data_IF_122682606596
#
_entry.id   IF_122682606596
#
_cell.length_a   1.000
_cell.length_b   1.000
_cell.length_c   1.000
_cell.angle_alpha   90.00
_cell.angle_beta   90.00
_cell.angle_gamma   90.00
#
_symmetry.space_group_name_H-M   'P 1'
#
loop_
_entity.id
_entity.type
_entity.pdbx_description
1 polymer ?
#
# COMPACT_ATOMS: atom_id res chain seq x y z
N UNK A 1 21.11 3.63 41.89
CA UNK A 1 20.51 4.06 40.91
C UNK A 1 21.84 3.84 39.55
N UNK A 2 20.88 2.67 38.83
CA UNK A 2 21.87 2.78 37.73
C UNK A 2 21.12 4.14 36.46
N UNK A 3 21.90 4.16 35.51
CA UNK A 3 21.53 5.24 34.57
C UNK A 3 20.54 4.95 33.73
N UNK A 4 19.51 5.39 33.78
CA UNK A 4 18.67 4.90 32.08
C UNK A 4 19.52 5.25 30.96
N UNK A 5 19.99 4.33 30.16
CA UNK A 5 20.38 4.57 29.10
C UNK A 5 19.89 5.51 27.85
N UNK A 6 19.99 6.43 27.52
CA UNK A 6 19.40 7.34 26.74
C UNK A 6 19.64 6.43 25.00
N UNK A 7 19.11 5.34 24.62
CA UNK A 7 19.16 5.38 23.51
C UNK A 7 19.02 6.00 22.74
N UNK A 8 19.53 7.13 22.53
CA UNK A 8 18.95 8.03 21.16
C UNK A 8 18.40 6.53 19.58
N UNK A 9 17.48 7.11 18.78
CA UNK A 9 16.81 6.25 18.37
C UNK A 9 17.70 6.30 17.06
N UNK A 10 18.83 5.10 16.40
CA UNK A 10 19.45 5.20 15.55
C UNK A 10 19.14 5.53 14.42
N UNK A 11 18.82 6.56 13.73
CA UNK A 11 18.27 6.83 12.21
C UNK A 11 18.54 5.69 11.31
N UNK A 12 17.92 4.97 10.70
CA UNK A 12 17.90 4.30 10.33
C UNK A 12 18.34 4.94 8.75
N UNK A 13 19.22 4.57 7.90
CA UNK A 13 19.27 5.26 6.57
C UNK A 13 18.49 4.34 5.84
N UNK A 14 16.94 4.03 5.88
CA UNK A 14 16.63 3.45 4.79
C UNK A 14 16.62 4.28 3.19
N UNK A 15 16.98 3.54 2.42
CA UNK A 15 17.62 3.66 1.06
C UNK A 15 15.68 3.22 0.41
N UNK A 16 15.09 3.84 -0.16
CA UNK A 16 13.98 3.75 -0.87
C UNK A 16 13.73 4.61 -1.87
N UNK A 17 13.87 3.42 -3.35
CA UNK A 17 13.75 3.80 -4.83
C UNK A 17 12.35 4.39 -5.00
N UNK A 18 11.97 5.87 -5.02
CA UNK A 18 10.41 6.11 -4.68
C UNK A 18 10.45 7.54 -5.04
N UNK A 19 9.69 7.77 -6.07
CA UNK A 19 9.11 9.02 -6.69
C UNK A 19 8.13 9.57 -5.96
N UNK A 20 7.48 8.83 -5.06
CA UNK A 20 5.83 9.17 -4.71
C UNK A 20 6.27 9.31 -3.59
N UNK A 21 6.67 8.55 -2.44
CA UNK A 21 7.08 8.82 -0.83
C UNK A 21 8.43 8.87 -0.19
N UNK A 22 9.05 8.98 0.58
CA UNK A 22 10.15 8.98 1.40
C UNK A 22 10.22 7.91 2.19
N UNK A 23 11.67 7.93 2.65
CA UNK A 23 11.70 6.96 3.86
C UNK A 23 11.51 6.74 5.16
N UNK A 24 10.59 7.93 5.25
CA UNK A 24 10.09 8.45 6.27
C UNK A 24 8.43 7.80 6.57
N UNK A 25 8.10 6.87 5.10
CA UNK A 25 7.16 6.12 5.48
C UNK A 25 7.14 4.97 5.91
N UNK A 26 8.01 4.48 5.24
CA UNK A 26 8.50 2.96 5.83
C UNK A 26 8.18 2.38 7.52
N UNK A 27 8.70 3.35 8.81
CA UNK A 27 8.42 2.94 10.02
C UNK A 27 6.81 2.66 10.06
N UNK A 28 5.96 3.48 9.87
CA UNK A 28 4.49 3.63 9.72
C UNK A 28 4.09 2.31 9.26
N UNK A 29 4.15 1.81 7.48
CA UNK A 29 3.99 0.70 7.01
C UNK A 29 4.37 -0.91 7.33
N UNK A 30 5.36 -0.41 7.80
CA UNK A 30 6.03 -1.69 8.89
C UNK A 30 5.16 -2.14 10.04
N UNK A 31 4.90 -1.23 10.65
CA UNK A 31 3.94 -0.93 11.84
C UNK A 31 2.80 -1.80 11.63
N UNK A 32 2.08 -1.36 10.69
CA UNK A 32 0.80 -1.69 10.22
C UNK A 32 0.84 -3.01 10.08
N UNK A 33 1.77 -3.99 8.82
CA UNK A 33 2.22 -5.24 8.53
C UNK A 33 2.18 -5.72 9.77
N UNK A 34 2.85 -5.54 10.99
CA UNK A 34 3.31 -6.04 11.81
C UNK A 34 2.17 -6.31 13.34
N UNK A 35 0.83 -5.09 12.80
CA UNK A 35 -0.11 -5.03 13.51
C UNK A 35 0.40 -4.20 15.01
N UNK A 36 1.25 -3.21 14.66
CA UNK A 36 1.87 -2.71 15.83
C UNK A 36 1.55 -1.08 16.40
N UNK A 37 1.93 -0.64 17.06
CA UNK A 37 1.42 0.67 16.89
C UNK A 37 1.86 1.61 15.79
N UNK A 38 1.72 2.66 15.33
CA UNK A 38 2.41 3.42 14.25
C UNK A 38 3.71 4.19 14.51
N UNK A 39 3.99 4.62 15.99
CA UNK A 39 5.30 4.68 16.44
C UNK A 39 6.62 3.97 17.20
N UNK A 40 5.47 2.54 16.42
CA UNK A 40 6.81 1.32 17.25
C UNK A 40 8.27 1.43 16.48
N UNK A 41 8.19 1.33 15.06
CA UNK A 41 9.54 1.31 14.78
C UNK A 41 9.99 2.81 14.50
N UNK A 42 9.57 3.93 15.59
CA UNK A 42 10.84 5.40 15.31
C UNK A 42 11.61 4.67 16.16
N UNK A 43 11.67 3.77 16.93
CA UNK A 43 12.69 3.06 17.87
C UNK A 43 13.21 1.77 17.74
N UNK A 44 12.42 1.58 16.87
CA UNK A 44 12.57 -0.17 16.84
C UNK A 44 13.66 -0.68 15.27
N UNK A 45 14.27 -1.76 15.11
CA UNK A 45 15.26 -2.31 13.98
C UNK A 45 14.18 -2.38 12.92
N UNK A 46 13.99 -2.36 11.94
CA UNK A 46 13.25 -2.19 10.77
C UNK A 46 13.90 -3.48 10.08
N UNK A 47 13.06 -4.64 10.19
CA UNK A 47 13.57 -6.29 9.83
C UNK A 47 12.82 -6.38 8.32
N UNK A 48 12.38 -5.20 7.15
CA UNK A 48 11.80 -5.14 6.05
C UNK A 48 13.11 -4.33 5.06
N UNK A 49 12.70 -5.09 4.08
CA UNK A 49 12.79 -4.47 2.53
C UNK A 49 12.02 -4.26 2.09
N UNK A 50 12.00 -3.63 0.98
CA UNK A 50 11.32 -2.74 0.28
C UNK A 50 11.81 -2.46 -1.49
N UNK A 51 11.27 -3.38 -2.30
CA UNK A 51 11.97 -3.23 -3.80
C UNK A 51 11.14 -2.93 -4.62
N UNK A 52 11.25 -2.13 -5.56
CA UNK A 52 10.37 -1.49 -6.79
C UNK A 52 10.47 -2.44 -7.19
N UNK A 53 9.11 -3.26 -7.62
CA UNK A 53 8.93 -4.19 -9.15
C UNK A 53 8.10 -3.07 -10.15
N UNK A 54 7.51 -1.81 -9.79
CA UNK A 54 6.67 -1.77 -10.69
C UNK A 54 6.82 0.35 -10.23
N UNK A 55 6.69 0.99 -11.88
CA UNK A 55 6.00 2.14 -11.61
C UNK A 55 5.27 2.23 -12.84
N UNK A 56 4.34 3.10 -12.82
CA UNK A 56 3.96 3.62 -14.00
C UNK A 56 4.39 4.56 -14.58
N UNK A 57 4.58 4.66 -15.84
CA UNK A 57 5.20 5.73 -17.00
C UNK A 57 4.28 6.58 -17.61
N UNK A 58 4.19 8.01 -17.08
CA UNK A 58 3.64 9.11 -17.07
C UNK A 58 1.97 8.91 -17.56
N UNK A 59 1.16 8.59 -16.32
CA UNK A 59 -0.29 8.43 -16.49
C UNK A 59 -0.56 6.77 -17.74
N UNK A 60 0.51 6.29 -18.41
CA UNK A 60 -0.12 5.04 -18.96
C UNK A 60 -0.29 4.06 -17.93
N UNK A 61 -1.27 3.79 -17.52
CA UNK A 61 -1.83 2.49 -16.65
C UNK A 61 -1.83 1.40 -17.73
N UNK A 62 -0.65 0.10 -17.41
CA UNK A 62 -0.84 -1.02 -18.01
C UNK A 62 -0.93 -2.49 -17.06
N UNK A 63 -1.96 -3.11 -16.98
CA UNK A 63 -2.34 -4.18 -16.20
C UNK A 63 -1.49 -5.11 -16.85
N UNK A 64 -1.17 -5.37 -18.18
CA UNK A 64 -0.45 -6.43 -18.27
C UNK A 64 0.92 -6.38 -17.40
N UNK A 65 1.66 -4.72 -17.68
CA UNK A 65 2.85 -5.09 -16.75
C UNK A 65 2.93 -4.82 -15.73
N UNK A 66 2.38 -4.50 -14.80
CA UNK A 66 1.61 -4.73 -13.51
C UNK A 66 1.99 -6.36 -13.41
N UNK A 67 1.17 -7.38 -14.04
CA UNK A 67 0.88 -8.38 -13.64
C UNK A 67 2.13 -9.31 -14.34
N UNK A 68 2.80 -9.16 -15.00
CA UNK A 68 4.43 -8.96 -15.83
C UNK A 68 5.66 -9.00 -14.60
N UNK A 69 5.42 -7.61 -13.89
CA UNK A 69 6.36 -7.35 -12.74
C UNK A 69 5.90 -7.63 -11.38
N UNK A 70 4.68 -8.47 -10.88
CA UNK A 70 4.15 -8.33 -10.07
C UNK A 70 3.83 -9.48 -9.64
N UNK A 71 3.49 -10.46 -10.51
CA UNK A 71 2.89 -11.76 -10.20
C UNK A 71 3.99 -12.52 -9.73
N UNK A 72 3.80 -13.61 -9.07
CA UNK A 72 4.86 -15.04 -8.28
C UNK A 72 6.02 -13.73 -7.65
N UNK A 73 5.59 -12.34 -7.26
CA UNK A 73 6.76 -11.82 -6.32
C UNK A 73 5.98 -11.86 -4.51
N UNK A 74 4.95 -12.41 -4.26
CA UNK A 74 4.67 -12.70 -2.94
C UNK A 74 4.10 -11.10 -2.25
N UNK A 75 4.29 -11.09 -1.28
CA UNK A 75 3.36 -9.44 -0.31
C UNK A 75 4.31 -8.33 -1.01
N UNK A 76 3.64 -7.29 -1.81
CA UNK A 76 3.61 -6.15 -2.04
C UNK A 76 2.90 -4.94 -0.83
N UNK A 77 3.57 -4.20 -1.10
CA UNK A 77 2.91 -2.77 -0.93
C UNK A 77 2.59 -1.57 -1.94
N UNK A 78 1.62 -0.94 -2.46
CA UNK A 78 1.32 -0.23 -3.86
C UNK A 78 1.02 0.91 -2.84
N UNK A 79 1.01 1.91 -3.59
CA UNK A 79 1.54 3.55 -3.78
C UNK A 79 0.78 4.17 -4.75
N UNK A 80 -0.20 4.74 -4.47
CA UNK A 80 -1.00 5.71 -5.98
C UNK A 80 -1.50 6.86 -5.48
N UNK A 81 -0.74 8.17 -6.70
CA UNK A 81 -0.92 9.45 -6.56
C UNK A 81 -2.12 9.94 -7.09
N UNK A 82 -2.95 10.49 -6.43
CA UNK A 82 -4.45 10.71 -6.98
C UNK A 82 -3.82 12.21 -7.85
N UNK A 83 -4.85 12.38 -9.47
CA UNK A 83 -4.31 13.52 -9.91
C UNK A 83 -5.17 14.40 -9.06
N UNK A 84 -4.13 16.07 -9.61
CA UNK A 84 -4.39 17.33 -8.99
C UNK A 84 -4.75 17.13 -7.57
N UNK A 85 -4.33 16.22 -6.76
CA UNK A 85 -4.30 15.90 -5.31
C UNK A 85 -3.36 15.84 -4.31
N UNK A 86 -3.32 16.10 -3.43
CA UNK A 86 -2.32 16.02 -2.77
C UNK A 86 -2.21 14.54 -1.82
N UNK A 87 -3.59 13.69 -2.15
CA UNK A 87 -3.93 12.71 -1.59
C UNK A 87 -2.99 11.18 -1.93
N UNK A 88 -2.58 10.78 -1.32
CA UNK A 88 -1.85 9.41 -1.94
C UNK A 88 -2.98 7.90 -1.49
N UNK A 89 -3.38 7.22 -2.13
CA UNK A 89 -3.63 5.95 -1.91
C UNK A 89 -2.63 4.47 -1.47
N UNK A 90 -3.24 3.84 -1.51
CA UNK A 90 -2.07 2.48 -1.21
C UNK A 90 -2.81 1.60 -0.24
N UNK A 91 -2.26 0.24 -0.89
CA UNK A 91 -2.56 -1.33 0.13
C UNK A 91 -1.59 -1.62 0.03
N UNK A 92 -1.56 -3.11 1.27
CA UNK A 92 -0.37 -4.00 1.14
C UNK A 92 -1.68 -5.33 0.96
N UNK A 93 -0.90 -5.95 -0.04
CA UNK A 93 -1.74 -7.77 -0.58
C UNK A 93 0.11 -8.17 0.44
N UNK A 94 -0.51 -9.12 1.47
CA UNK A 94 0.49 -10.36 2.24
C UNK A 94 0.37 -11.73 1.22
N UNK A 95 -0.40 -11.90 0.16
CA UNK A 95 -0.37 -12.96 -1.12
C UNK A 95 0.09 -12.20 -2.23
N UNK A 96 0.01 -12.97 -3.13
CA UNK A 96 0.81 -12.78 -4.72
C UNK A 96 -0.35 -12.57 -5.51
N UNK A 97 -0.30 -12.02 -6.67
CA UNK A 97 -1.23 -11.49 -7.68
C UNK A 97 -1.58 -12.06 -8.79
N UNK A 98 -1.21 -13.11 -9.33
CA UNK A 98 -1.14 -14.34 -9.91
C UNK A 98 -2.43 -14.96 -9.88
N UNK A 99 -2.94 -15.22 -11.21
CA UNK A 99 -4.50 -16.21 -11.00
C UNK A 99 -5.04 -15.05 -11.95
N UNK A 100 -6.58 -15.44 -11.80
CA UNK A 100 -7.79 -14.44 -12.34
C UNK A 100 -8.95 -14.68 -11.76
N UNK A 101 -8.63 -14.17 -10.77
CA UNK A 101 -9.57 -14.50 -9.29
C UNK A 101 -9.64 -13.69 -7.67
N UNK A 102 -11.00 -13.91 -6.92
CA UNK A 102 -10.77 -12.76 -6.02
C UNK A 102 -10.49 -13.81 -4.80
N UNK A 103 -9.42 -13.32 -4.04
CA UNK A 103 -8.22 -13.74 -2.70
C UNK A 103 -8.91 -13.50 -1.88
N UNK A 104 -8.79 -14.70 -0.86
CA UNK A 104 -9.28 -14.10 0.82
C UNK A 104 -7.92 -14.10 1.85
N UNK A 105 -8.22 -12.89 2.42
CA UNK A 105 -7.03 -12.45 3.57
C UNK A 105 -7.66 -11.64 4.22
N UNK A 106 -7.03 -12.06 5.71
CA UNK A 106 -7.26 -11.00 6.72
C UNK A 106 -6.58 -10.08 7.07
N UNK A 107 -5.02 -10.46 6.87
CA UNK A 107 -3.93 -9.78 6.68
C UNK A 107 -3.48 -8.59 5.49
N UNK A 108 -4.82 -8.44 4.79
CA UNK A 108 -3.85 -7.23 3.96
C UNK A 108 -4.89 -5.45 4.97
N UNK A 109 -3.96 -4.93 4.15
CA UNK A 109 -5.34 -3.47 4.33
C UNK A 109 -4.60 -2.51 2.88
N UNK A 110 -5.97 -1.67 3.15
CA UNK A 110 -6.07 -0.26 2.21
C UNK A 110 -5.28 0.84 3.13
N UNK A 111 -4.75 1.65 2.79
CA UNK A 111 -4.51 2.90 3.72
C UNK A 111 -4.62 3.96 2.54
N UNK A 112 -5.04 5.94 3.05
CA UNK A 112 -4.47 7.12 2.48
C UNK A 112 -4.18 8.10 3.25
N UNK A 113 -3.63 8.64 2.34
CA UNK A 113 -3.36 9.92 3.33
C UNK A 113 -3.96 11.39 2.30
N UNK A 114 -4.73 12.45 3.87
CA UNK A 114 -4.87 13.40 2.73
C UNK A 114 -3.61 14.28 2.38
N UNK A 115 -2.75 14.32 3.31
CA UNK A 115 -1.74 14.28 2.03
C UNK A 115 -0.22 13.43 2.83
N UNK A 116 -0.16 13.30 1.07
CA UNK A 116 1.19 12.22 0.83
C UNK A 116 2.44 12.84 1.50
N UNK A 117 2.45 13.74 2.04
CA UNK A 117 4.06 14.68 2.59
C UNK A 117 4.00 14.24 4.04
N UNK A 118 2.51 14.20 4.70
CA UNK A 118 2.28 14.95 6.33
C UNK A 118 1.94 13.14 6.94
N UNK A 119 2.72 12.33 7.21
CA UNK A 119 2.35 10.99 8.05
C UNK A 119 1.48 11.12 9.01
N UNK A 120 1.44 12.52 9.81
CA UNK A 120 0.50 12.39 10.69
C UNK A 120 -1.40 12.53 10.18
N UNK A 121 -1.85 12.52 8.71
CA UNK A 121 -2.42 12.52 7.91
C UNK A 121 -3.07 11.14 7.32
N UNK A 122 -2.30 10.13 7.71
CA UNK A 122 -2.32 8.92 7.40
C UNK A 122 -3.90 8.09 8.02
N UNK A 123 -4.69 7.38 7.26
CA UNK A 123 -5.90 6.53 8.00
C UNK A 123 -5.45 5.46 7.21
N UNK A 124 -5.64 3.99 8.04
CA UNK A 124 -5.88 3.19 8.17
C UNK A 124 -6.78 1.99 8.25
N UNK A 125 -7.12 1.30 7.07
CA UNK A 125 -8.30 0.24 6.81
C UNK A 125 -7.90 -0.94 7.14
N UNK A 126 -7.94 -1.93 8.15
CA UNK A 126 -7.59 -2.92 7.93
C UNK A 126 -8.87 -3.86 7.53
N UNK A 127 -8.79 -5.12 7.08
CA UNK A 127 -9.99 -5.80 6.47
C UNK A 127 -10.73 -5.88 7.66
N UNK A 128 -12.23 -6.05 7.14
CA UNK A 128 -13.33 -6.08 8.15
C UNK A 128 -14.05 -7.72 7.43
N UNK A 129 -13.91 -8.18 6.52
CA UNK A 129 -14.42 -9.34 6.05
C UNK A 129 -13.02 -10.08 4.81
N UNK A 130 -12.45 -11.25 5.33
CA UNK A 130 -11.26 -11.50 4.68
C UNK A 130 -11.80 -12.00 3.11
N UNK A 131 -13.26 -12.22 2.80
CA UNK A 131 -13.76 -12.61 1.80
C UNK A 131 -13.68 -11.26 0.80
N UNK A 132 -13.04 -11.72 -0.64
CA UNK A 132 -13.07 -11.14 -1.48
C UNK A 132 -11.55 -9.91 -1.51
N UNK A 133 -11.18 -9.81 0.09
CA UNK A 133 -10.29 -8.95 -0.16
C UNK A 133 -9.28 -8.43 -1.56
N UNK A 134 -8.83 -9.24 -1.69
CA UNK A 134 -7.67 -9.17 -2.87
C UNK A 134 -8.53 -9.73 -4.31
N UNK A 135 -8.63 -8.87 -5.66
CA UNK A 135 -8.76 -9.27 -6.64
C UNK A 135 -7.53 -9.11 -7.93
N UNK A 136 -7.53 -10.24 -8.24
CA UNK A 136 -6.14 -10.73 -9.02
C UNK A 136 -6.81 -10.56 -10.43
N UNK A 137 -7.57 -10.03 -11.10
CA UNK A 137 -8.04 -10.09 -12.74
C UNK A 137 -6.75 -9.40 -13.51
N UNK A 138 -6.67 -10.43 -14.80
CA UNK A 138 -5.52 -9.69 -15.56
C UNK A 138 -5.60 -8.19 -16.30
N UNK A 139 -7.15 -8.08 -16.42
CA UNK A 139 -7.68 -7.20 -16.61
C UNK A 139 -7.42 -5.26 -15.76
N UNK A 140 -7.00 -5.91 -14.22
CA UNK A 140 -6.70 -4.71 -13.34
C UNK A 140 -5.20 -4.64 -12.25
N UNK A 141 -4.94 -3.74 -12.25
CA UNK A 141 -3.67 -3.80 -11.38
C UNK A 141 -3.86 -3.97 -9.73
N UNK A 142 -3.39 -3.49 -8.66
CA UNK A 142 -3.52 -3.86 -7.19
C UNK A 142 -5.09 -3.72 -6.95
N UNK A 143 -6.41 -4.22 -7.78
CA UNK A 143 -7.62 -4.43 -6.89
C UNK A 143 -7.70 -5.01 -5.86
N UNK A 144 -8.60 -4.22 -4.69
CA UNK A 144 -8.33 -4.76 -3.30
C UNK A 144 -9.86 -4.20 -2.85
N UNK A 145 -10.90 -5.49 -2.26
CA UNK A 145 -12.32 -5.25 -1.43
C UNK A 145 -13.21 -3.73 -2.79
N UNK A 146 -13.86 -3.08 -2.51
CA UNK A 146 -14.27 -2.00 -3.07
C UNK A 146 -13.42 -1.19 -4.35
N UNK A 147 -12.14 -1.18 -4.21
CA UNK A 147 -11.12 -0.27 -5.00
C UNK A 147 -11.05 -1.55 -6.30
N UNK A 148 -11.36 -0.94 -7.43
CA UNK A 148 -11.03 -1.50 -9.26
C UNK A 148 -10.18 -0.40 -9.34
N UNK A 149 -8.87 -0.77 -9.51
CA UNK A 149 -8.05 -0.64 -10.55
C UNK A 149 -8.05 -1.21 -11.77
N UNK A 150 -8.93 -0.48 -12.88
CA UNK A 150 -8.92 -0.97 -13.91
C UNK A 150 -7.55 -0.84 -14.95
N UNK A 151 -7.67 -1.34 -16.01
CA UNK A 151 -6.72 -1.21 -17.32
C UNK A 151 -6.33 0.04 -18.01
N UNK A 152 -6.62 1.01 -17.00
CA UNK A 152 -6.39 2.74 -17.36
C UNK A 152 -6.19 3.67 -15.91
N UNK A 153 -5.92 5.18 -16.08
CA UNK A 153 -5.72 5.57 -15.18
C UNK A 153 -7.09 5.48 -14.28
N UNK A 154 -8.05 6.12 -14.81
CA UNK A 154 -9.26 6.10 -14.13
C UNK A 154 -9.96 4.88 -12.98
N UNK A 155 -9.55 5.15 -11.74
CA UNK A 155 -10.10 3.90 -11.18
C UNK A 155 -11.88 4.72 -10.21
N UNK A 156 -11.85 3.26 -9.38
CA UNK A 156 -12.97 3.21 -8.96
C UNK A 156 -13.34 2.87 -7.00
N UNK A 157 -13.64 3.44 -6.57
CA UNK A 157 -14.07 2.77 -5.51
C UNK A 157 -15.64 2.48 -5.51
N UNK A 158 -16.09 1.32 -5.51
CA UNK A 158 -17.26 1.00 -5.25
C UNK A 158 -17.84 1.15 -3.48
N UNK A 159 -18.31 1.34 -3.29
CA UNK A 159 -19.19 1.56 -1.83
C UNK A 159 -20.57 0.29 -2.14
N UNK A 160 -20.84 0.56 -2.69
CA UNK A 160 -22.41 -0.49 -2.50
C UNK A 160 -22.45 -1.92 -2.06
N UNK A 161 -20.86 -2.55 -3.19
CA UNK A 161 -20.80 -3.99 -3.05
C UNK A 161 -20.02 -4.26 -2.17
N UNK A 162 -18.80 -2.99 -1.56
CA UNK A 162 -17.98 -3.89 -1.29
C UNK A 162 -17.28 -2.83 -0.13
N UNK A 163 -17.84 -1.76 0.35
CA UNK A 163 -17.44 -0.94 1.58
C UNK A 163 -17.39 -1.79 3.08
N UNK A 164 -18.30 -2.88 2.78
CA UNK A 164 -17.89 -4.27 3.79
C UNK A 164 -16.64 -4.74 4.20
N UNK A 165 -15.79 -4.90 3.04
CA UNK A 165 -14.54 -5.79 3.17
C UNK A 165 -12.95 -4.48 3.85
N UNK A 166 -13.17 -3.33 3.77
CA UNK A 166 -12.14 -2.56 4.69
C UNK A 166 -12.85 -1.45 5.13
N UNK A 167 -12.39 -0.75 6.27
CA UNK A 167 -12.84 0.50 6.86
C UNK A 167 -12.69 1.29 5.56
N UNK A 168 -14.03 2.50 5.82
CA UNK A 168 -13.71 3.52 4.89
C UNK A 168 -12.78 4.68 5.65
N UNK A 169 -11.74 4.77 4.80
CA UNK A 169 -10.28 5.91 5.10
C UNK A 169 -10.39 6.57 3.65
N UNK A 170 -11.61 7.45 3.31
CA UNK A 170 -12.00 8.26 2.36
C UNK A 170 -11.07 8.63 1.18
N UNK A 171 -11.05 7.50 0.87
CA UNK A 171 -10.70 7.08 -0.93
C UNK A 171 -12.42 7.56 -1.64
N UNK A 172 -11.94 8.32 -2.41
CA UNK A 172 -13.18 9.26 -3.19
C UNK A 172 -13.66 7.78 -4.25
N UNK A 173 -14.81 7.86 -4.53
CA UNK A 173 -15.68 6.72 -5.39
C UNK A 173 -14.54 6.39 -6.85
N UNK A 174 -14.55 8.27 -7.61
CA UNK A 174 -13.88 7.69 -8.55
C UNK A 174 -13.12 8.98 -8.97
N UNK A 175 -11.63 8.24 -9.38
CA UNK A 175 -10.70 9.49 -9.61
C UNK A 175 -9.47 8.99 -10.95
N UNK A 176 -8.83 9.80 -10.98
CA UNK A 176 -7.27 9.49 -12.19
C UNK A 176 -6.09 9.29 -10.89
N UNK A 177 -5.32 8.31 -11.65
CA UNK A 177 -4.04 8.24 -10.98
C UNK A 177 -3.00 9.17 -11.50
N UNK A 178 -2.42 9.85 -10.99
CA UNK A 178 -1.27 10.14 -12.04
C UNK A 178 -0.29 9.80 -12.17
N UNK A 179 0.51 9.01 -11.01
CA UNK A 179 1.48 8.07 -10.82
C UNK A 179 1.30 7.01 -9.51
N UNK A 180 1.97 5.87 -9.84
CA UNK A 180 2.08 4.60 -8.85
C UNK A 180 2.94 3.22 -8.71
N UNK A 181 3.09 3.55 -7.82
CA UNK A 181 4.54 2.90 -7.40
C UNK A 181 3.83 0.85 -6.72
N UNK A 182 4.64 -0.37 -6.82
CA UNK A 182 4.61 -1.44 -6.31
C UNK A 182 5.81 -1.50 -5.95
N UNK A 183 6.05 -1.97 -4.46
CA UNK A 183 7.20 -2.84 -3.74
C UNK A 183 6.74 -3.85 -3.69
N UNK A 184 8.04 -4.90 -3.59
CA UNK A 184 7.87 -6.00 -2.78
C UNK A 184 8.59 -5.73 -1.37
N UNK A 185 7.60 -6.68 -0.33
CA UNK A 185 7.87 -6.53 0.67
C UNK A 185 8.54 -7.54 1.09
N UNK A 186 10.00 -7.68 1.85
CA UNK A 186 10.62 -9.00 2.17
C UNK A 186 11.12 -9.06 3.76
N UNK A 187 10.80 -9.26 4.64
CA UNK A 187 11.03 -9.95 5.62
C UNK A 187 12.77 -10.48 5.64
N UNK A 188 13.51 -9.85 6.71
CA UNK A 188 15.04 -10.17 6.42
C UNK A 188 14.82 -11.59 7.98
#
# INVERSE_FOLDING_TARGET
MKPKSNVIPRKQNLKLDSIIIESKHIPLFVSWIDKKDSSYYNKEKISYDFNLLYRSNEGRFDAKSFHRNCDNKGATIWIAKIQDSTQLIGGYNPLDWNGNYWKNTADSFLFSFTDGKIISTAKLGYVKDASHAVYCGNNQGPSMGGLYCYNSNSWEYDYYYFSSVYHDIGIPTRFKVEDFEVFQVIKK
#
